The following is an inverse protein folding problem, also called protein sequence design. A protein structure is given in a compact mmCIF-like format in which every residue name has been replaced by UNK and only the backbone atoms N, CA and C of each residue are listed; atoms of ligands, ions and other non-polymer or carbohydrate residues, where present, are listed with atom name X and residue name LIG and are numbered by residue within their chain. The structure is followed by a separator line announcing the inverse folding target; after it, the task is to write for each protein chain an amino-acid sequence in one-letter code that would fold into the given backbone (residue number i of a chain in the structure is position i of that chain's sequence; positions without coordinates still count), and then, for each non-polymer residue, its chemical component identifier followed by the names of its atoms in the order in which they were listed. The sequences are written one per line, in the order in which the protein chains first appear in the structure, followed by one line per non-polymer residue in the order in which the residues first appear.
data_IF_509112077408
#
_entry.id   IF_509112077408
#
_cell.length_a   1.000
_cell.length_b   1.000
_cell.length_c   1.000
_cell.angle_alpha   90.00
_cell.angle_beta   90.00
_cell.angle_gamma   90.00
#
_symmetry.space_group_name_H-M   'P 1'
#
loop_
_entity.id
_entity.type
_entity.pdbx_description
1 polymer ?
#
# COMPACT_ATOMS: atom_id res chain seq x y z
N UNK A 1 6.24 5.41 10.94
CA UNK A 1 6.38 6.88 10.34
C UNK A 1 5.57 6.40 8.72
N UNK A 2 4.43 7.16 8.31
CA UNK A 2 3.37 7.46 6.82
C UNK A 2 4.04 8.28 6.10
N UNK A 3 4.28 7.58 4.94
CA UNK A 3 4.27 8.60 3.54
C UNK A 3 2.58 9.36 3.31
N UNK A 4 2.68 10.78 3.44
CA UNK A 4 1.52 11.49 2.90
C UNK A 4 1.26 11.86 2.18
N UNK A 5 -0.09 12.26 1.49
CA UNK A 5 -0.43 12.10 -0.17
C UNK A 5 0.42 13.31 -0.47
N UNK A 6 0.53 14.30 -0.01
CA UNK A 6 1.00 15.76 -0.24
C UNK A 6 2.88 16.03 -0.11
N UNK A 7 3.13 15.00 0.23
CA UNK A 7 5.37 14.97 0.66
C UNK A 7 5.24 14.02 -0.17
N UNK A 8 6.44 14.21 -0.90
CA UNK A 8 6.95 13.38 -1.49
C UNK A 8 7.79 12.16 -0.64
N UNK A 9 7.90 11.09 -0.49
CA UNK A 9 7.44 9.80 0.13
C UNK A 9 9.19 10.01 0.78
N UNK A 10 10.50 10.18 -0.14
CA UNK A 10 11.61 10.05 0.07
C UNK A 10 11.69 10.68 1.43
N UNK A 11 11.39 11.51 1.39
CA UNK A 11 11.55 12.45 3.05
C UNK A 11 11.36 12.15 4.38
N UNK A 12 10.60 10.83 4.61
CA UNK A 12 10.72 10.10 5.54
C UNK A 12 11.82 9.63 6.02
N UNK A 13 12.46 9.00 5.03
CA UNK A 13 13.82 8.24 5.18
C UNK A 13 14.90 8.62 6.10
N UNK A 14 15.31 10.03 6.31
CA UNK A 14 16.28 10.75 6.96
C UNK A 14 15.49 10.68 8.51
N UNK A 15 14.40 10.71 8.39
CA UNK A 15 13.63 11.11 10.06
C UNK A 15 13.01 9.74 10.13
N UNK A 16 13.06 8.71 9.77
CA UNK A 16 12.67 7.13 10.29
C UNK A 16 13.83 7.18 10.98
N UNK A 17 15.12 7.08 9.75
CA UNK A 17 16.23 6.67 10.14
C UNK A 17 17.08 7.30 11.69
N UNK A 18 16.81 8.34 11.81
CA UNK A 18 17.22 9.26 12.96
C UNK A 18 16.22 9.09 14.17
N UNK A 19 15.40 8.69 13.62
CA UNK A 19 14.04 8.49 15.07
C UNK A 19 14.25 7.14 15.55
N UNK A 20 14.86 6.30 14.60
CA UNK A 20 15.19 4.90 14.90
C UNK A 20 13.58 3.90 15.12
N UNK A 21 12.38 4.74 13.76
CA UNK A 21 11.19 3.92 13.89
C UNK A 21 10.99 3.63 13.01
N UNK A 22 10.01 2.85 12.78
CA UNK A 22 9.56 1.58 11.18
C UNK A 22 8.93 2.59 10.37
N UNK A 23 8.63 2.10 9.29
CA UNK A 23 7.88 2.69 8.33
C UNK A 23 6.33 2.13 8.03
N UNK A 24 5.63 2.93 8.15
CA UNK A 24 4.20 2.73 7.15
C UNK A 24 4.19 3.15 6.29
N UNK A 25 3.88 1.75 5.28
CA UNK A 25 3.60 2.46 3.84
C UNK A 25 2.53 2.58 3.61
N UNK A 26 1.71 3.72 2.77
CA UNK A 26 0.32 3.88 2.31
C UNK A 26 0.81 3.80 0.72
N UNK A 27 -0.05 2.69 -0.06
CA UNK A 27 0.47 2.58 -1.38
C UNK A 27 -0.58 3.24 -1.72
N UNK A 28 -1.50 3.79 -1.40
CA UNK A 28 -2.32 4.63 -2.47
C UNK A 28 -2.02 5.79 -2.44
N UNK A 29 -1.28 6.90 -1.78
CA UNK A 29 -0.93 7.81 -1.48
C UNK A 29 0.49 7.72 -2.72
N UNK A 30 1.15 6.74 -2.78
CA UNK A 30 2.05 6.75 -4.05
C UNK A 30 1.78 6.10 -5.15
N UNK A 31 0.17 5.70 -5.42
CA UNK A 31 -0.57 6.22 -6.48
C UNK A 31 -0.95 7.15 -6.92
N UNK A 32 -1.90 8.10 -5.74
CA UNK A 32 -2.24 9.07 -5.80
C UNK A 32 -1.24 10.18 -6.30
N UNK A 33 0.36 9.91 -6.22
CA UNK A 33 1.81 10.95 -6.75
C UNK A 33 2.54 10.08 -7.91
N UNK A 34 1.62 9.41 -8.51
CA UNK A 34 2.46 8.21 -9.09
C UNK A 34 3.74 8.10 -9.10
N UNK A 35 3.63 7.17 -8.10
CA UNK A 35 5.22 6.46 -7.89
C UNK A 35 4.52 5.14 -8.38
N UNK A 36 5.69 4.47 -8.26
CA UNK A 36 5.53 2.49 -8.60
C UNK A 36 5.63 2.00 -7.80
N UNK A 37 4.78 1.30 -7.01
CA UNK A 37 4.75 0.77 -5.32
C UNK A 37 5.34 -0.33 -5.51
N UNK A 38 5.63 -0.93 -6.46
CA UNK A 38 6.07 -2.26 -6.57
C UNK A 38 7.90 -2.13 -6.25
N UNK A 39 8.55 -0.55 -7.30
CA UNK A 39 10.11 -0.24 -6.92
C UNK A 39 10.14 0.04 -5.64
N UNK A 40 9.04 0.81 -4.84
CA UNK A 40 9.22 1.28 -3.65
C UNK A 40 8.99 0.38 -2.79
N UNK A 41 8.33 -0.60 -2.83
CA UNK A 41 7.85 -1.55 -1.59
C UNK A 41 8.97 -2.38 -1.61
N UNK A 42 9.71 -2.92 -2.64
CA UNK A 42 11.03 -4.10 -3.31
C UNK A 42 12.22 -3.58 -1.53
N UNK A 43 12.11 -2.41 -1.73
CA UNK A 43 14.00 -1.55 -1.25
C UNK A 43 13.53 -1.39 0.34
N UNK A 44 11.56 -2.06 0.37
CA UNK A 44 11.40 -0.73 1.88
C UNK A 44 10.89 -1.78 2.81
N UNK A 45 10.72 -2.82 2.43
CA UNK A 45 9.71 -4.39 3.10
C UNK A 45 10.89 -4.64 4.75
N UNK A 46 11.92 -4.41 4.24
CA UNK A 46 12.56 -4.99 5.56
C UNK A 46 12.44 -4.11 6.58
N UNK A 47 12.08 -2.64 6.71
CA UNK A 47 11.37 -1.46 7.35
C UNK A 47 10.38 -1.88 7.51
N UNK A 48 9.38 -2.08 6.80
CA UNK A 48 8.04 -1.44 6.96
C UNK A 48 7.30 -2.59 7.88
N UNK A 49 6.35 -1.98 8.88
CA UNK A 49 5.77 -2.46 10.07
C UNK A 49 4.03 -2.50 9.58
N UNK A 50 3.96 -1.66 8.48
CA UNK A 50 1.95 -1.41 8.22
C UNK A 50 2.44 -0.97 7.28
N UNK A 51 1.34 -2.13 6.19
CA UNK A 51 1.18 -1.22 5.03
C UNK A 51 -0.33 -0.82 4.97
N UNK A 52 -0.33 0.83 4.32
CA UNK A 52 -2.08 0.65 4.19
C UNK A 52 -2.32 0.84 2.68
N UNK A 53 -3.49 0.38 2.32
CA UNK A 53 -4.15 0.28 0.84
C UNK A 53 -5.20 0.55 0.95
N UNK A 54 -5.62 1.32 -0.20
CA UNK A 54 -6.79 2.03 -0.48
C UNK A 54 -6.47 2.07 -1.97
N UNK A 55 -7.70 1.97 -3.04
CA UNK A 55 -7.29 2.52 -4.00
C UNK A 55 -7.58 4.25 -4.15
N UNK A 56 -7.78 4.68 -5.32
CA UNK A 56 -8.29 6.19 -5.75
C UNK A 56 -8.94 6.37 -6.93
N UNK A 57 -9.92 6.86 -6.77
CA UNK A 57 -11.50 6.85 -7.78
C UNK A 57 -11.60 8.32 -7.96
N UNK A 58 -12.67 9.32 -7.57
CA UNK A 58 -12.71 10.14 -7.34
C UNK A 58 -12.24 10.87 -6.22
N UNK A 59 -12.30 10.30 -5.23
CA UNK A 59 -11.91 10.75 -3.66
C UNK A 59 -10.44 9.97 -3.37
N UNK A 60 -10.11 10.08 -2.21
CA UNK A 60 -9.31 8.94 -1.82
C UNK A 60 -9.75 8.28 -1.01
N UNK A 61 -9.16 7.07 -0.56
CA UNK A 61 -9.49 6.08 0.03
C UNK A 61 -10.77 5.46 -0.05
N UNK A 62 -10.77 4.86 -1.54
CA UNK A 62 -11.73 4.27 -2.01
C UNK A 62 -11.55 2.73 -2.67
N UNK A 63 -12.20 2.10 -2.75
CA UNK A 63 -12.01 0.52 -3.42
C UNK A 63 -10.87 0.03 -3.98
N UNK A 64 -9.94 -0.84 -2.96
CA UNK A 64 -8.95 -1.57 -4.39
C UNK A 64 -9.64 -1.93 -5.68
N UNK A 65 -11.28 -1.61 -6.30
CA UNK A 65 -11.43 -1.75 -7.88
C UNK A 65 -10.89 -0.64 -8.38
N UNK A 66 -11.06 0.56 -7.66
CA UNK A 66 -10.14 1.80 -8.58
C UNK A 66 -8.20 1.47 -8.32
N UNK A 67 -7.92 0.07 -8.45
CA UNK A 67 -6.37 -0.32 -8.58
C UNK A 67 -6.60 -1.11 -10.05
N UNK A 68 -5.72 -1.44 -10.53
CA UNK A 68 -5.63 -2.82 -12.11
C UNK A 68 -5.51 -4.35 -11.27
N UNK A 69 -5.97 -5.22 -11.47
CA UNK A 69 -5.70 -6.61 -10.81
C UNK A 69 -4.56 -7.29 -10.98
N UNK A 70 -3.75 -6.67 -12.46
CA UNK A 70 -2.45 -6.43 -12.73
C UNK A 70 -1.75 -6.17 -11.23
N UNK A 71 -1.94 -4.93 -10.89
CA UNK A 71 -1.32 -4.26 -9.75
C UNK A 71 -1.06 -5.02 -8.47
N UNK A 72 -2.69 -5.18 -8.09
CA UNK A 72 -3.05 -5.56 -6.85
C UNK A 72 -2.09 -7.59 -6.50
N UNK A 73 -2.50 -8.24 -8.01
CA UNK A 73 -1.56 -9.26 -7.63
C UNK A 73 -0.26 -9.70 -7.68
N UNK A 74 0.46 -8.34 -8.37
CA UNK A 74 2.29 -8.16 -8.49
C UNK A 74 2.30 -7.52 -6.85
N UNK A 75 1.51 -7.03 -6.21
CA UNK A 75 1.91 -6.55 -4.46
C UNK A 75 1.96 -7.63 -3.89
N UNK A 76 0.62 -8.44 -4.14
CA UNK A 76 0.64 -9.77 -3.35
C UNK A 76 1.51 -10.73 -3.76
N UNK A 77 2.31 -10.92 -4.61
CA UNK A 77 3.46 -11.94 -4.96
C UNK A 77 4.28 -11.10 -4.19
N UNK A 78 5.01 -9.89 -4.46
CA UNK A 78 6.02 -9.13 -3.96
C UNK A 78 6.29 -9.36 -2.70
N UNK A 79 4.78 -9.22 -1.27
CA UNK A 79 4.46 -9.03 0.09
C UNK A 79 4.96 -10.85 0.16
N UNK A 80 4.36 -12.06 -0.51
CA UNK A 80 5.03 -13.21 -0.41
C UNK A 80 5.81 -13.36 -0.58
N UNK A 81 6.74 -13.26 -2.09
CA UNK A 81 7.83 -13.74 -1.87
C UNK A 81 9.08 -12.76 -1.03
N UNK A 82 9.09 -11.57 -0.42
CA UNK A 82 10.05 -11.12 0.06
C UNK A 82 9.05 -11.76 1.83
N UNK A 83 8.55 -12.86 2.35
CA UNK A 83 7.64 -13.16 3.39
C UNK A 83 7.52 -11.97 4.38
N UNK A 84 6.65 -11.44 4.21
CA UNK A 84 6.31 -9.89 5.00
C UNK A 84 5.15 -10.28 6.02
N UNK A 85 5.51 -10.38 6.95
CA UNK A 85 4.76 -10.73 7.96
C UNK A 85 4.40 -9.85 9.21
N UNK A 86 3.69 -9.18 8.40
CA UNK A 86 3.12 -7.94 9.09
C UNK A 86 1.51 -7.03 8.60
N UNK A 87 1.57 -6.18 9.25
CA UNK A 87 0.25 -6.08 8.84
C UNK A 87 -0.43 -5.07 7.40
N UNK A 88 -0.92 -5.94 6.89
CA UNK A 88 -1.42 -4.80 6.00
C UNK A 88 -3.19 -4.42 5.75
N UNK A 89 -3.15 -2.94 6.62
CA UNK A 89 -4.56 -2.61 6.62
C UNK A 89 -5.37 -2.15 5.33
N UNK A 90 -6.42 -2.15 5.08
CA UNK A 90 -7.71 -1.60 4.09
C UNK A 90 -7.89 -0.30 4.55
N UNK A 91 -7.45 0.68 4.56
CA UNK A 91 -7.31 1.92 4.66
C UNK A 91 -9.11 2.42 3.80
N UNK A 92 -10.00 2.04 4.07
CA UNK A 92 -11.18 2.58 3.57
C UNK A 92 -12.33 2.74 4.57
N UNK A 93 -13.30 3.65 4.23
CA UNK A 93 -14.13 4.11 5.47
C UNK A 93 -15.40 4.12 4.58
N UNK A 94 -15.52 3.15 4.49
CA UNK A 94 -17.08 2.61 4.01
C UNK A 94 -17.18 0.83 3.72
N UNK A 95 -18.54 0.32 4.16
CA UNK A 95 -18.65 -1.19 4.37
C UNK A 95 -18.68 -1.64 2.58
N UNK A 96 -19.18 -1.01 1.65
CA UNK A 96 -19.33 -1.15 0.14
C UNK A 96 -17.57 -0.72 -0.39
N UNK A 97 -16.70 -0.18 0.00
CA UNK A 97 -15.32 -0.33 -0.28
C UNK A 97 -14.57 -1.00 0.57
N UNK A 98 -14.91 -1.51 1.37
CA UNK A 98 -14.19 -2.23 1.88
C UNK A 98 -14.51 -4.27 1.45
N UNK A 99 -15.89 -4.61 1.43
CA UNK A 99 -16.11 -5.71 0.89
C UNK A 99 -15.74 -5.66 -0.55
N UNK A 100 -15.66 -4.44 -1.44
CA UNK A 100 -15.24 -4.74 -2.76
C UNK A 100 -13.69 -4.72 -2.86
N UNK A 101 -13.27 -4.49 -2.10
CA UNK A 101 -11.76 -4.56 -2.16
C UNK A 101 -11.38 -6.13 -1.63
N UNK A 102 -11.90 -6.63 -0.86
CA UNK A 102 -11.87 -7.96 -0.35
C UNK A 102 -12.28 -8.63 -1.63
N UNK A 103 -13.18 -8.93 -2.49
CA UNK A 103 -13.95 -9.18 -3.66
C UNK A 103 -12.35 -9.19 -4.63
N UNK A 104 -12.17 -7.86 -4.97
CA UNK A 104 -10.78 -7.47 -5.54
C UNK A 104 -9.68 -8.49 -5.30
N UNK A 105 -9.28 -8.80 -3.30
CA UNK A 105 -8.19 -8.66 -3.56
C UNK A 105 -8.22 -10.79 -3.79
N UNK A 106 -9.33 -11.44 -3.41
CA UNK A 106 -9.88 -12.82 -3.25
C UNK A 106 -9.48 -13.32 -5.01
N UNK A 107 -10.02 -12.60 -6.10
CA UNK A 107 -9.83 -12.74 -6.94
C UNK A 107 -7.78 -12.41 -7.63
N UNK A 108 -7.45 -11.78 -6.96
CA UNK A 108 -5.71 -11.63 -7.17
C UNK A 108 -5.06 -13.22 -6.80
N UNK A 109 -5.70 -13.48 -5.61
CA UNK A 109 -5.29 -14.93 -5.51
C UNK A 109 -5.49 -15.52 -6.18
N UNK A 110 -6.64 -16.15 -6.65
CA UNK A 110 -6.79 -16.92 -7.43
C UNK A 110 -6.44 -17.17 -8.78
N UNK A 111 -6.16 -16.45 -9.35
CA UNK A 111 -5.33 -15.96 -10.54
C UNK A 111 -3.78 -16.76 -10.66
#
# INVERSE_FOLDING_TARGET
MENLESYPPEWNHPVITAANVSECIDIGHLNLQQHDPIAYLSDRLPFTRVIHWHGIGTRDHQSLTNCSQSEVTAILRLLKEKDYKHTVTLEVFSRADFETSLDWIEGAISA
#
